data_IF_480273900843
#
_entry.id   IF_480273900843
#
_cell.length_a   1.000
_cell.length_b   1.000
_cell.length_c   1.000
_cell.angle_alpha   90.00
_cell.angle_beta   90.00
_cell.angle_gamma   90.00
#
_symmetry.space_group_name_H-M   'P 1'
#
loop_
_entity.id
_entity.type
_entity.pdbx_description
1 polymer ?
#
# COMPACT_ATOMS: atom_id res chain seq x y z
N UNK A 1 -19.52 9.62 7.12
CA UNK A 1 -19.42 8.37 6.03
C UNK A 1 -17.80 8.05 6.24
N UNK A 2 -17.63 6.92 6.68
CA UNK A 2 -16.25 6.26 6.42
C UNK A 2 -15.99 4.99 5.43
N UNK A 3 -14.71 5.15 4.92
CA UNK A 3 -14.61 3.89 4.38
C UNK A 3 -13.80 3.03 4.84
N UNK A 4 -13.93 2.35 4.93
CA UNK A 4 -12.92 0.52 4.93
C UNK A 4 -12.94 -0.53 3.70
N UNK A 5 -11.34 -0.44 3.25
CA UNK A 5 -11.47 -0.76 1.58
C UNK A 5 -10.36 -1.70 1.82
N UNK A 6 -10.53 -3.14 1.22
CA UNK A 6 -9.34 -3.84 1.04
C UNK A 6 -7.91 -3.73 0.97
N UNK A 7 -7.81 -2.33 -0.08
CA UNK A 7 -6.22 -2.32 -0.12
C UNK A 7 -5.90 -1.53 0.97
N UNK A 8 -6.62 -1.10 1.76
CA UNK A 8 -6.32 0.06 3.19
C UNK A 8 -5.82 -0.87 4.14
N UNK A 9 -6.11 -2.06 4.08
CA UNK A 9 -6.10 -3.05 4.83
C UNK A 9 -4.58 -3.94 4.31
N UNK A 10 -4.85 -4.01 2.96
CA UNK A 10 -3.36 -5.36 2.45
C UNK A 10 -2.16 -4.15 2.60
N UNK A 11 -2.39 -2.90 2.13
CA UNK A 11 -1.10 -1.61 2.12
C UNK A 11 -0.90 -1.26 3.19
N UNK A 12 -1.69 -1.35 4.27
CA UNK A 12 -1.64 -0.24 5.71
C UNK A 12 -0.05 -0.11 5.94
N UNK A 13 0.41 0.85 6.98
CA UNK A 13 1.35 1.43 7.27
C UNK A 13 1.66 0.14 8.76
N UNK A 14 2.62 0.30 9.14
CA UNK A 14 2.68 -0.25 10.97
C UNK A 14 1.81 0.22 11.71
N UNK A 15 1.25 -1.00 12.73
CA UNK A 15 0.07 -0.31 13.80
C UNK A 15 1.55 0.33 14.72
N UNK A 16 0.30 0.87 15.69
CA UNK A 16 0.83 1.12 17.26
C UNK A 16 1.81 -0.04 17.55
N UNK A 17 1.64 -1.08 17.76
CA UNK A 17 2.89 -2.20 18.26
C UNK A 17 4.15 -2.23 17.14
N UNK A 18 4.15 -1.08 16.08
CA UNK A 18 5.04 -1.33 15.19
C UNK A 18 4.74 -3.15 14.13
N UNK A 19 3.71 -3.58 14.24
CA UNK A 19 3.46 -4.75 13.76
C UNK A 19 3.49 -4.80 11.63
N UNK A 20 4.42 -4.66 11.02
CA UNK A 20 3.52 -4.50 9.46
C UNK A 20 2.42 -5.20 9.03
N UNK A 21 2.12 -4.05 8.04
CA UNK A 21 0.65 -4.99 7.52
C UNK A 21 1.34 -5.92 6.42
N UNK A 22 0.31 -6.29 5.75
CA UNK A 22 0.48 -7.67 4.75
C UNK A 22 1.09 -7.48 3.53
N UNK A 23 1.07 -6.30 2.81
CA UNK A 23 2.05 -6.17 2.08
C UNK A 23 3.75 -5.69 2.16
N UNK A 24 3.89 -4.99 3.33
CA UNK A 24 5.23 -5.04 4.43
C UNK A 24 5.61 -6.46 3.89
N UNK A 25 4.90 -7.33 5.26
CA UNK A 25 5.52 -8.73 5.44
C UNK A 25 5.36 -9.33 4.15
N UNK A 26 5.05 -9.42 3.34
CA UNK A 26 4.99 -10.38 1.97
C UNK A 26 6.55 -9.74 1.41
N UNK A 27 7.26 -8.84 1.38
CA UNK A 27 8.37 -8.16 0.71
C UNK A 27 9.15 -8.38 1.80
N UNK A 28 9.53 -8.76 3.32
CA UNK A 28 10.75 -9.00 4.16
C UNK A 28 11.04 -11.06 3.76
N UNK A 29 12.14 -10.71 3.36
CA UNK A 29 13.00 -12.41 3.05
C UNK A 29 13.14 -11.96 1.55
N UNK A 30 12.04 -11.34 0.80
CA UNK A 30 12.45 -11.20 -0.79
C UNK A 30 14.14 -11.57 -1.11
N UNK A 31 14.33 -12.50 -2.02
CA UNK A 31 15.71 -12.73 -2.42
C UNK A 31 15.60 -11.31 -3.97
N UNK A 32 16.43 -10.66 -3.72
CA UNK A 32 16.60 -9.54 -5.01
C UNK A 32 17.52 -9.59 -5.76
N UNK A 33 17.93 -10.14 -7.28
CA UNK A 33 18.71 -10.61 -8.06
C UNK A 33 19.40 -9.39 -8.34
N UNK A 34 18.80 -8.54 -8.83
CA UNK A 34 19.01 -7.37 -9.42
C UNK A 34 18.49 -6.17 -8.50
N UNK A 35 19.44 -5.41 -7.51
CA UNK A 35 18.72 -3.87 -7.35
C UNK A 35 18.34 -2.98 -8.05
N UNK A 36 19.03 -3.15 -9.09
CA UNK A 36 18.58 -1.68 -10.06
C UNK A 36 17.14 -1.65 -11.09
N UNK A 37 16.62 -3.04 -10.82
CA UNK A 37 15.72 -3.47 -11.51
C UNK A 37 15.22 -4.68 -10.10
N UNK A 38 14.48 -4.54 -9.48
CA UNK A 38 13.67 -5.09 -8.41
C UNK A 38 12.67 -5.56 -9.16
N UNK A 39 12.39 -6.80 -9.66
CA UNK A 39 10.94 -6.92 -10.27
C UNK A 39 10.61 -8.17 -9.56
N UNK A 40 11.24 -8.57 -8.15
CA UNK A 40 10.50 -9.62 -7.47
C UNK A 40 9.60 -8.77 -6.46
N UNK A 41 10.07 -7.81 -6.07
CA UNK A 41 9.28 -6.86 -4.98
C UNK A 41 8.00 -6.64 -6.00
N UNK A 42 7.93 -6.06 -7.32
CA UNK A 42 6.95 -5.63 -7.58
C UNK A 42 6.34 -6.59 -8.17
N UNK A 43 6.47 -7.81 -8.59
CA UNK A 43 5.82 -8.84 -8.90
C UNK A 43 4.61 -9.68 -7.05
N UNK A 44 5.46 -9.43 -6.18
CA UNK A 44 4.51 -9.35 -4.92
C UNK A 44 3.87 -8.40 -4.73
N UNK A 45 3.86 -6.99 -4.91
CA UNK A 45 3.01 -5.86 -4.70
C UNK A 45 1.74 -5.78 -5.71
N UNK A 46 2.51 -6.41 -6.88
CA UNK A 46 0.84 -6.86 -7.59
C UNK A 46 0.22 -8.31 -7.88
N UNK A 47 0.15 -8.78 -6.91
CA UNK A 47 -0.09 -9.67 -6.32
C UNK A 47 -1.26 -9.95 -5.84
N UNK A 48 -1.05 -8.43 -4.84
CA UNK A 48 -2.38 -8.08 -4.13
C UNK A 48 -3.39 -7.45 -5.06
N UNK A 49 -2.93 -6.66 -6.41
CA UNK A 49 -3.89 -6.14 -6.98
C UNK A 49 -4.45 -4.56 -6.16
N UNK A 50 -3.21 -4.02 -6.20
CA UNK A 50 -3.39 -2.73 -5.13
C UNK A 50 -4.10 -1.29 -5.89
N UNK A 51 -5.10 -0.70 -5.62
CA UNK A 51 -6.30 0.07 -5.77
C UNK A 51 -5.87 1.62 -4.69
N UNK A 52 -4.79 2.31 -5.15
CA UNK A 52 -4.37 3.01 -4.21
C UNK A 52 -5.15 4.21 -3.92
N UNK A 53 -6.14 4.55 -5.13
CA UNK A 53 -7.61 5.06 -5.15
C UNK A 53 -8.17 4.86 -3.81
N UNK A 54 -8.43 3.87 -4.55
CA UNK A 54 -9.88 3.28 -3.01
C UNK A 54 -8.76 2.74 -1.34
N UNK A 55 -7.40 3.05 -1.42
CA UNK A 55 -6.78 3.03 0.13
C UNK A 55 -6.86 3.86 0.99
N UNK A 56 -6.81 5.32 0.30
CA UNK A 56 -6.74 6.76 0.50
C UNK A 56 -7.93 7.83 0.23
N UNK A 57 -8.16 7.26 -0.90
CA UNK A 57 -9.70 8.09 -0.96
C UNK A 57 -9.69 10.04 -0.85
N UNK A 58 -8.30 10.16 -1.72
CA UNK A 58 -7.83 11.73 -1.45
C UNK A 58 -8.62 12.35 -2.72
N UNK A 59 -9.29 11.69 -3.06
CA UNK A 59 -9.48 12.93 -4.43
C UNK A 59 -11.13 12.81 -4.38
N UNK A 60 -12.36 13.25 -4.97
CA UNK A 60 -13.33 13.29 -5.24
C UNK A 60 -13.71 12.69 -6.71
N UNK A 61 -15.03 12.38 -7.10
CA UNK A 61 -15.48 12.10 -8.50
C UNK A 61 -15.40 13.41 -9.65
N UNK A 62 -15.31 14.63 -9.04
CA UNK A 62 -14.80 15.59 -9.67
C UNK A 62 -13.56 16.07 -10.16
N UNK A 63 -13.01 15.17 -9.24
CA UNK A 63 -10.94 15.40 -9.05
C UNK A 63 -10.83 16.68 -8.07
N UNK A 64 -11.80 17.06 -6.93
CA UNK A 64 -11.03 17.77 -6.39
C UNK A 64 -10.42 17.36 -5.05
N UNK A 65 -8.98 17.97 -4.39
CA UNK A 65 -8.34 17.04 -3.26
C UNK A 65 -9.01 17.55 -2.14
N UNK A 66 -9.56 16.20 -1.24
CA UNK A 66 -9.93 16.06 -0.87
C UNK A 66 -9.55 15.92 0.93
N UNK A 67 -7.89 15.74 0.86
CA UNK A 67 -6.88 15.35 1.64
C UNK A 67 -5.70 15.12 1.28
N UNK A 68 -4.27 15.62 1.97
CA UNK A 68 -2.94 14.89 1.74
C UNK A 68 -2.25 14.42 2.83
N UNK A 69 -1.98 12.85 3.15
CA UNK A 69 -1.77 12.55 4.03
C UNK A 69 -0.15 11.86 3.85
N UNK A 70 0.92 12.33 4.87
CA UNK A 70 1.99 11.41 4.77
C UNK A 70 2.17 10.60 6.31
N UNK A 71 2.85 9.21 5.84
CA UNK A 71 3.07 8.40 6.53
C UNK A 71 3.96 8.47 7.10
N UNK A 72 4.77 8.66 8.03
CA UNK A 72 5.71 8.94 9.06
C UNK A 72 6.72 8.24 9.32
#
# INVERSE_FOLDING_TARGET
YQLVVPTTWNASPRDDKGQPGPMEQALLGTKVKDPGNPYELVRIVRSFDPCLACAVHTVDAKGRKLGEERVV
#
